data_IF_455511250926
#
_entry.id   IF_455511250926
#
_cell.length_a   1.000
_cell.length_b   1.000
_cell.length_c   1.000
_cell.angle_alpha   90.00
_cell.angle_beta   90.00
_cell.angle_gamma   90.00
#
_symmetry.space_group_name_H-M   'P 1'
#
loop_
_entity.id
_entity.type
_entity.pdbx_description
1 polymer ?
#
# COMPACT_ATOMS: atom_id res chain seq x y z
N UNK A 1 8.05 -15.33 -15.29
CA UNK A 1 6.94 -15.21 -16.00
C UNK A 1 6.89 -13.33 -16.22
N UNK A 2 6.32 -12.96 -17.55
CA UNK A 2 6.77 -11.56 -18.36
C UNK A 2 5.28 -10.71 -17.39
N UNK A 3 5.47 -9.93 -17.06
CA UNK A 3 4.11 -9.01 -16.74
C UNK A 3 4.71 -7.47 -16.86
N UNK A 4 3.36 -6.84 -17.54
CA UNK A 4 3.79 -5.07 -17.86
C UNK A 4 5.39 -5.41 -18.47
N UNK A 5 5.57 -6.55 -19.87
CA UNK A 5 7.28 -6.47 -19.90
C UNK A 5 8.35 -6.11 -19.32
N UNK A 6 8.29 -6.38 -17.91
CA UNK A 6 9.30 -7.35 -16.82
C UNK A 6 9.19 -8.47 -16.51
N UNK A 7 10.45 -9.02 -16.19
CA UNK A 7 10.39 -10.53 -15.52
C UNK A 7 9.84 -10.17 -14.26
N UNK A 8 9.54 -11.08 -14.28
CA UNK A 8 8.38 -11.35 -12.40
C UNK A 8 8.64 -12.52 -11.84
N UNK A 9 9.64 -13.01 -11.24
CA UNK A 9 10.24 -14.32 -10.50
C UNK A 9 9.17 -14.32 -8.82
N UNK A 10 8.42 -15.50 -9.09
CA UNK A 10 8.21 -15.94 -7.92
C UNK A 10 9.65 -16.21 -6.57
N UNK A 11 9.50 -15.79 -5.66
CA UNK A 11 10.60 -15.94 -4.59
C UNK A 11 10.19 -16.72 -3.80
N UNK A 12 10.03 -15.81 -2.31
CA UNK A 12 9.56 -16.47 -0.98
C UNK A 12 7.87 -16.30 -1.06
N UNK A 13 7.36 -15.89 -2.01
CA UNK A 13 5.87 -15.48 -2.14
C UNK A 13 5.55 -15.67 -2.80
N UNK A 14 4.08 -15.52 -3.22
CA UNK A 14 3.06 -15.69 -4.48
C UNK A 14 2.86 -14.37 -4.81
N UNK A 15 3.06 -14.30 -6.38
CA UNK A 15 2.56 -13.06 -6.91
C UNK A 15 1.38 -12.84 -7.59
N UNK A 16 0.02 -13.25 -6.41
CA UNK A 16 -0.55 -12.28 -5.69
C UNK A 16 -0.77 -12.50 -3.98
N UNK A 17 -1.38 -11.56 -3.78
CA UNK A 17 -1.59 -10.97 -2.48
C UNK A 17 -2.68 -12.53 -1.79
N UNK A 18 -1.78 -12.78 -0.93
CA UNK A 18 -2.72 -14.30 -0.09
C UNK A 18 -2.82 -13.85 1.43
N UNK A 19 -3.79 -14.74 2.29
CA UNK A 19 -4.12 -14.54 3.19
C UNK A 19 -3.20 -15.23 4.28
N UNK A 20 -2.47 -16.21 3.76
CA UNK A 20 -1.40 -16.70 4.15
C UNK A 20 0.01 -16.56 4.36
N UNK A 21 0.15 -15.92 3.73
CA UNK A 21 1.31 -15.08 3.40
C UNK A 21 1.28 -14.02 3.98
N UNK A 22 0.28 -13.33 4.31
CA UNK A 22 0.28 -12.00 5.20
C UNK A 22 0.62 -11.55 6.82
N UNK A 23 1.31 -10.83 6.54
CA UNK A 23 1.75 -10.06 7.91
C UNK A 23 2.43 -11.45 8.77
N UNK A 24 3.89 -11.46 7.78
CA UNK A 24 4.42 -12.69 8.80
C UNK A 24 5.54 -12.10 9.48
N UNK A 25 5.59 -13.24 11.07
CA UNK A 25 5.81 -12.81 11.92
C UNK A 25 7.77 -12.58 11.32
N UNK A 26 7.81 -11.44 11.92
CA UNK A 26 8.96 -10.94 12.43
C UNK A 26 8.97 -10.63 13.80
N UNK A 27 10.23 -10.89 14.75
CA UNK A 27 10.58 -10.41 16.01
C UNK A 27 11.65 -8.82 16.13
N UNK A 28 12.06 -8.54 15.12
CA UNK A 28 12.68 -7.57 14.81
C UNK A 28 11.73 -6.29 14.97
N UNK A 29 12.08 -5.38 16.27
CA UNK A 29 10.81 -3.86 16.22
C UNK A 29 12.09 -2.93 15.21
N UNK A 30 10.86 -2.16 14.64
CA UNK A 30 10.82 -0.90 13.57
C UNK A 30 10.52 -0.19 13.55
N UNK A 31 9.62 0.21 14.67
CA UNK A 31 9.52 1.29 15.40
C UNK A 31 10.09 1.56 16.82
N UNK A 32 9.94 2.30 16.98
CA UNK A 32 10.56 2.85 18.43
C UNK A 32 9.49 2.16 20.09
N UNK A 33 10.21 1.99 21.07
CA UNK A 33 9.84 1.36 21.88
C UNK A 33 8.46 2.19 22.85
N UNK A 34 7.09 1.60 22.87
CA UNK A 34 5.96 2.09 23.45
C UNK A 34 6.12 1.60 24.97
N UNK A 35 5.42 2.57 25.68
CA UNK A 35 5.26 2.11 27.10
C UNK A 35 3.99 1.28 27.26
N UNK A 36 2.83 1.31 26.32
CA UNK A 36 1.80 0.55 26.56
C UNK A 36 2.06 -0.98 26.11
N UNK A 37 3.17 -1.08 25.07
CA UNK A 37 3.72 -2.33 24.58
C UNK A 37 4.56 -2.55 25.54
N UNK A 38 5.32 -2.15 26.58
CA UNK A 38 6.18 -2.65 27.78
C UNK A 38 4.94 -3.52 28.64
N UNK A 39 4.06 -2.25 29.01
CA UNK A 39 3.13 -3.18 30.31
C UNK A 39 2.39 -4.19 29.50
N UNK A 40 2.53 -4.48 28.45
CA UNK A 40 1.97 -5.71 27.71
C UNK A 40 3.05 -7.23 27.59
N UNK A 41 4.23 -6.73 28.38
CA UNK A 41 5.31 -7.66 28.07
C UNK A 41 5.64 -7.99 26.59
N UNK A 42 5.39 -7.05 25.54
CA UNK A 42 5.97 -7.43 23.73
C UNK A 42 7.46 -7.31 23.83
N UNK A 43 8.53 -6.98 24.64
CA UNK A 43 9.55 -7.02 24.66
C UNK A 43 10.46 -8.05 24.87
N UNK A 44 11.67 -8.84 24.41
CA UNK A 44 11.75 -9.51 24.99
C UNK A 44 13.03 -9.32 26.61
N UNK A 45 13.36 -7.78 26.29
CA UNK A 45 14.59 -6.97 27.34
C UNK A 45 13.96 -5.76 27.37
N UNK A 46 14.69 -4.94 28.03
CA UNK A 46 14.50 -3.43 28.08
C UNK A 46 14.99 -2.36 26.76
N UNK A 47 16.15 -3.31 25.79
CA UNK A 47 16.44 -2.38 24.25
C UNK A 47 15.54 -2.24 23.38
N UNK A 48 14.16 -3.04 24.00
CA UNK A 48 13.22 -2.68 22.74
C UNK A 48 13.21 -2.87 21.16
N UNK A 49 14.38 -3.75 20.99
CA UNK A 49 15.37 -4.66 19.86
C UNK A 49 14.51 -5.31 19.43
N UNK A 50 13.90 -6.33 20.20
CA UNK A 50 13.00 -7.47 19.41
C UNK A 50 11.83 -7.99 20.86
N UNK A 51 10.72 -7.71 19.50
CA UNK A 51 9.15 -8.56 20.26
C UNK A 51 9.22 -9.82 20.80
N UNK A 52 8.69 -10.47 21.60
CA UNK A 52 8.53 -11.68 22.05
C UNK A 52 7.72 -12.42 21.03
N UNK A 53 7.80 -13.66 20.94
CA UNK A 53 6.90 -14.25 19.57
C UNK A 53 5.63 -14.73 20.18
N UNK A 54 5.45 -14.56 21.22
CA UNK A 54 3.87 -14.78 21.14
C UNK A 54 3.22 -13.16 21.49
N UNK A 55 3.96 -12.37 21.83
CA UNK A 55 3.17 -11.37 21.43
C UNK A 55 2.89 -11.49 19.70
N UNK A 56 4.26 -11.37 18.80
CA UNK A 56 4.02 -11.49 17.89
C UNK A 56 2.61 -12.27 17.03
N UNK A 57 2.60 -13.73 17.81
CA UNK A 57 1.44 -14.18 17.24
C UNK A 57 0.40 -13.49 17.63
N UNK A 58 -0.13 -12.97 18.55
CA UNK A 58 -1.44 -12.11 19.00
C UNK A 58 -1.50 -11.27 18.25
N UNK A 59 -0.32 -10.25 17.54
CA UNK A 59 -0.38 -9.27 17.19
C UNK A 59 -0.71 -9.67 15.07
N UNK A 60 -0.48 -11.29 14.85
CA UNK A 60 -0.43 -11.76 13.58
C UNK A 60 -2.26 -11.97 13.54
N UNK A 61 -2.55 -12.60 14.36
CA UNK A 61 -4.10 -12.49 14.42
C UNK A 61 -4.57 -10.92 13.92
N UNK A 62 -4.47 -10.18 14.95
CA UNK A 62 -5.16 -8.70 14.88
C UNK A 62 -4.91 -8.13 13.54
N UNK A 63 -3.49 -8.91 12.67
CA UNK A 63 -3.35 -8.26 11.45
C UNK A 63 -4.36 -9.13 10.36
N UNK A 64 -4.29 -10.21 10.54
CA UNK A 64 -5.34 -10.90 9.49
C UNK A 64 -7.17 -10.68 9.76
N UNK A 65 -7.35 -10.12 11.34
CA UNK A 65 -8.92 -9.47 11.11
C UNK A 65 -9.02 -8.55 10.16
N UNK A 66 -7.80 -7.60 10.67
CA UNK A 66 -7.40 -6.31 9.45
C UNK A 66 -7.73 -7.09 7.84
N UNK A 67 -7.14 -7.87 7.55
CA UNK A 67 -6.97 -8.70 6.12
C UNK A 67 -8.27 -9.25 5.57
N UNK A 68 -9.25 -9.91 6.40
CA UNK A 68 -10.56 -10.57 6.48
C UNK A 68 -10.94 -9.24 6.06
N UNK A 69 -11.62 -7.90 6.81
CA UNK A 69 -11.94 -7.14 6.44
C UNK A 69 -11.93 -5.72 5.88
N UNK A 70 -10.90 -5.94 5.17
CA UNK A 70 -10.75 -5.34 3.69
C UNK A 70 -10.34 -5.88 2.97
N UNK A 71 -10.40 -7.43 2.48
CA UNK A 71 -11.26 -8.18 1.43
C UNK A 71 -13.00 -8.17 1.36
N UNK A 72 -13.55 -8.24 2.20
CA UNK A 72 -14.55 -8.28 2.90
C UNK A 72 -15.08 -6.78 2.31
N UNK A 73 -14.74 -6.03 2.59
CA UNK A 73 -14.93 -4.34 2.05
C UNK A 73 -14.71 -4.30 0.67
N UNK A 74 -13.72 -4.71 -0.20
CA UNK A 74 -13.61 -4.47 -1.37
C UNK A 74 -14.34 -5.48 -2.35
N UNK A 75 -14.75 -6.62 -1.87
CA UNK A 75 -15.76 -7.24 -2.45
C UNK A 75 -17.06 -6.21 -2.54
N UNK A 76 -17.67 -5.93 -1.58
CA UNK A 76 -18.57 -5.08 -1.08
C UNK A 76 -18.83 -3.84 -2.24
N UNK A 77 -17.46 -3.08 -3.01
CA UNK A 77 -17.40 -2.20 -3.69
C UNK A 77 -17.89 -2.27 -4.98
N UNK A 78 -18.55 -1.32 -5.89
CA UNK A 78 -19.22 -1.83 -7.30
C UNK A 78 -17.66 -1.67 -8.01
N UNK A 79 -18.05 -2.25 -9.00
CA UNK A 79 -17.08 -2.29 -10.30
C UNK A 79 -17.20 -1.05 -10.99
N UNK A 80 -18.48 -0.66 -11.71
CA UNK A 80 -18.50 0.54 -12.01
C UNK A 80 -18.93 1.71 -11.59
N UNK A 81 -19.05 1.95 -10.29
CA UNK A 81 -18.83 3.42 -10.11
C UNK A 81 -17.22 3.39 -9.69
N UNK A 82 -16.44 2.29 -9.44
CA UNK A 82 -14.87 2.05 -9.51
C UNK A 82 -14.44 2.57 -10.61
N UNK A 83 -14.86 2.09 -12.12
CA UNK A 83 -14.06 2.30 -13.07
C UNK A 83 -15.08 3.85 -14.42
N UNK A 84 -16.04 4.09 -13.27
CA UNK A 84 -16.40 5.44 -13.44
C UNK A 84 -15.64 6.60 -12.69
N UNK A 85 -15.25 6.50 -11.57
CA UNK A 85 -14.23 7.58 -11.05
C UNK A 85 -13.06 7.39 -12.01
N UNK A 86 -12.42 6.03 -12.29
CA UNK A 86 -11.18 5.86 -12.38
C UNK A 86 -11.43 6.74 -13.94
N UNK A 87 -12.58 6.75 -14.99
CA UNK A 87 -12.65 7.54 -16.07
C UNK A 87 -12.35 9.26 -15.78
N UNK A 88 -13.74 9.52 -14.81
CA UNK A 88 -14.19 10.62 -14.46
C UNK A 88 -12.28 11.44 -13.83
N UNK A 89 -11.27 10.65 -13.28
CA UNK A 89 -10.08 11.28 -12.95
C UNK A 89 -8.76 11.45 -14.06
N UNK A 90 -9.02 10.45 -14.63
CA UNK A 90 -8.83 10.61 -16.16
C UNK A 90 -8.78 11.50 -17.44
N UNK A 91 -10.39 11.61 -17.34
CA UNK A 91 -10.51 12.81 -18.05
C UNK A 91 -10.09 14.12 -17.24
N UNK A 92 -10.05 14.31 -15.87
CA UNK A 92 -9.13 15.43 -15.15
C UNK A 92 -7.77 15.29 -15.60
N UNK A 93 -7.59 14.63 -15.51
CA UNK A 93 -5.66 14.31 -15.56
C UNK A 93 -5.63 13.68 -17.14
N UNK A 94 -5.71 14.52 -18.00
CA UNK A 94 -5.42 13.45 -19.76
C UNK A 94 -3.93 13.63 -19.69
N UNK A 95 -3.22 14.33 -18.92
CA UNK A 95 -1.85 13.44 -19.30
C UNK A 95 -1.35 12.06 -18.96
N UNK A 96 -2.59 11.41 -18.02
CA UNK A 96 -1.96 10.20 -18.00
C UNK A 96 -2.37 9.18 -18.58
N UNK A 97 -1.35 8.54 -19.30
CA UNK A 97 -1.85 7.40 -20.24
C UNK A 97 -1.05 5.89 -19.92
N UNK A 98 -2.32 4.77 -20.13
CA UNK A 98 -2.35 4.12 -19.92
C UNK A 98 -0.97 3.09 -20.58
N UNK A 99 -0.40 2.00 -19.72
CA UNK A 99 1.03 1.65 -20.75
C UNK A 99 0.68 0.29 -20.35
N UNK A 100 1.46 -0.66 -21.41
CA UNK A 100 1.00 -2.37 -21.22
C UNK A 100 2.66 -2.73 -21.00
N UNK A 101 3.60 -2.00 -20.75
CA UNK A 101 5.32 -2.26 -20.81
C UNK A 101 5.84 -1.37 -20.16
N UNK A 102 6.20 -1.47 -19.33
CA UNK A 102 7.39 -0.63 -17.74
C UNK A 102 8.64 -0.43 -18.58
N UNK A 103 9.45 -1.06 -19.40
CA UNK A 103 10.54 -1.21 -19.79
C UNK A 103 11.12 -0.01 -20.25
N UNK A 104 10.16 0.82 -20.82
CA UNK A 104 11.00 2.58 -21.15
C UNK A 104 10.92 3.49 -20.46
N UNK A 105 10.37 3.27 -18.89
CA UNK A 105 9.98 4.03 -17.93
C UNK A 105 10.65 4.07 -16.73
N UNK A 106 12.22 3.69 -17.29
CA UNK A 106 13.24 4.30 -16.21
C UNK A 106 13.17 5.95 -16.37
N UNK A 107 11.92 6.90 -16.07
CA UNK A 107 11.82 7.89 -16.03
C UNK A 107 11.14 8.69 -14.60
N UNK A 108 11.43 10.08 -14.61
CA UNK A 108 10.54 10.81 -13.40
C UNK A 108 8.97 10.89 -14.25
N UNK A 109 8.15 10.91 -12.81
CA UNK A 109 6.72 11.04 -13.04
C UNK A 109 5.78 10.99 -12.33
N UNK A 110 4.31 10.62 -12.55
CA UNK A 110 3.56 10.26 -11.51
C UNK A 110 3.04 9.02 -11.90
N UNK A 111 2.30 7.92 -11.09
CA UNK A 111 2.36 6.81 -12.02
C UNK A 111 0.83 6.34 -11.18
N UNK A 112 -0.06 5.46 -11.31
CA UNK A 112 -1.29 4.82 -11.00
C UNK A 112 -1.02 3.76 -11.36
N UNK A 113 -1.30 2.47 -10.01
CA UNK A 113 -1.73 1.26 -9.88
C UNK A 113 -2.90 1.33 -9.56
N UNK A 114 -3.54 0.33 -10.71
CA UNK A 114 -4.70 -0.43 -10.81
C UNK A 114 -4.93 -1.81 -10.29
N UNK A 115 -5.81 -2.15 -9.18
CA UNK A 115 -5.85 -2.89 -8.91
C UNK A 115 -7.51 -3.65 -8.91
N UNK A 116 -7.55 -4.24 -9.71
CA UNK A 116 -9.11 -4.07 -10.23
C UNK A 116 -10.10 -5.17 -9.67
N UNK A 117 -9.19 -6.29 -9.55
CA UNK A 117 -10.19 -7.67 -8.37
C UNK A 117 -10.21 -7.03 -6.82
N UNK A 118 -10.18 -5.77 -6.63
CA UNK A 118 -9.69 -4.58 -5.31
C UNK A 118 -10.82 -3.96 -5.40
N UNK A 119 -11.30 -3.16 -6.16
CA UNK A 119 -11.44 -2.03 -7.10
C UNK A 119 -10.70 -0.64 -6.25
N UNK A 120 -9.26 -1.16 -6.11
CA UNK A 120 -8.44 -0.13 -5.72
C UNK A 120 -7.90 0.48 -6.72
N UNK A 121 -6.87 1.77 -6.34
CA UNK A 121 -5.76 2.05 -7.25
C UNK A 121 -4.68 3.10 -6.06
N UNK A 122 -3.57 2.84 -6.38
CA UNK A 122 -2.70 3.71 -5.60
C UNK A 122 -1.69 4.62 -6.79
N UNK A 123 -2.12 6.27 -6.06
CA UNK A 123 -1.47 6.99 -6.91
C UNK A 123 0.33 7.18 -6.15
N UNK A 124 0.95 7.57 -6.86
CA UNK A 124 3.00 7.30 -6.40
C UNK A 124 3.66 8.44 -7.56
N UNK A 125 4.44 9.28 -6.76
CA UNK A 125 5.33 9.65 -8.14
C UNK A 125 6.99 8.90 -7.43
N UNK A 126 7.71 8.94 -8.47
CA UNK A 126 8.97 8.72 -8.61
C UNK A 126 9.72 9.38 -9.90
N UNK A 127 11.10 9.75 -9.10
CA UNK A 127 12.11 9.83 -10.19
C UNK A 127 12.23 8.67 -11.11
N UNK A 128 12.06 7.79 -10.99
CA UNK A 128 12.16 6.15 -11.70
C UNK A 128 10.80 5.68 -11.34
N UNK A 129 10.04 5.76 -12.34
CA UNK A 129 8.64 4.81 -12.09
C UNK A 129 8.96 3.20 -12.38
N UNK A 130 9.19 2.77 -13.28
CA UNK A 130 9.80 1.39 -13.49
C UNK A 130 10.41 0.90 -12.10
N UNK A 131 11.52 1.66 -11.47
CA UNK A 131 12.19 0.99 -10.47
C UNK A 131 11.03 0.95 -9.05
N UNK A 132 10.21 1.91 -8.76
CA UNK A 132 9.32 2.59 -8.04
C UNK A 132 7.96 1.22 -7.78
N UNK A 133 7.37 0.86 -8.90
CA UNK A 133 6.34 0.12 -9.29
C UNK A 133 7.12 -1.36 -8.59
N UNK A 134 8.37 -1.62 -9.15
CA UNK A 134 8.62 -2.95 -8.90
C UNK A 134 9.26 -3.34 -7.35
N UNK A 135 9.75 -1.65 -7.03
CA UNK A 135 9.81 -2.08 -5.53
C UNK A 135 8.41 -2.61 -4.69
N UNK A 136 7.31 -1.56 -5.23
CA UNK A 136 5.60 -2.19 -4.57
C UNK A 136 5.62 -3.64 -4.96
N UNK A 137 6.18 -4.09 -5.47
CA UNK A 137 5.24 -5.46 -6.27
C UNK A 137 6.40 -6.31 -5.18
N UNK A 138 7.68 -6.00 -4.61
CA UNK A 138 8.52 -6.77 -4.14
C UNK A 138 8.39 -6.95 -2.65
N UNK A 139 8.16 -5.22 -2.43
CA UNK A 139 8.45 -5.51 -1.03
C UNK A 139 7.16 -5.98 0.01
N UNK A 140 7.56 -5.90 1.51
CA UNK A 140 5.87 -6.33 2.32
C UNK A 140 6.61 -4.86 3.30
N UNK A 141 5.84 -4.89 4.19
CA UNK A 141 5.78 -3.81 5.30
C UNK A 141 6.34 -4.16 6.41
N UNK A 142 7.03 -4.38 7.17
CA UNK A 142 8.02 -4.62 8.34
C UNK A 142 6.78 -5.26 9.23
N UNK A 143 6.73 -6.14 9.75
CA UNK A 143 6.07 -6.91 10.80
C UNK A 143 4.47 -5.87 11.59
N UNK A 144 5.21 -5.16 12.32
CA UNK A 144 4.74 -3.65 13.20
C UNK A 144 4.50 -2.73 12.73
N UNK A 145 4.66 -2.41 11.45
CA UNK A 145 3.72 -1.69 10.65
C UNK A 145 2.56 -2.05 9.44
N UNK A 146 2.74 -3.59 9.66
CA UNK A 146 1.51 -3.66 8.77
C UNK A 146 0.05 -2.69 9.38
N UNK A 147 -0.02 -2.70 10.46
CA UNK A 147 -0.93 -1.57 10.75
C UNK A 147 -0.40 -0.11 10.83
N UNK A 148 -1.71 0.58 10.28
CA UNK A 148 -0.99 2.00 10.33
C UNK A 148 -2.59 2.65 11.12
N UNK A 149 -2.85 3.36 12.26
CA UNK A 149 -1.49 3.20 13.20
C UNK A 149 -1.59 1.73 13.71
N UNK A 150 -0.45 1.41 14.79
CA UNK A 150 -1.01 -0.14 15.53
C UNK A 150 -2.16 -0.55 16.07
N UNK A 151 -2.34 -2.29 16.15
CA UNK A 151 -3.78 -2.42 16.47
C UNK A 151 -5.28 -1.58 15.85
N UNK A 152 -5.42 -1.10 14.67
CA UNK A 152 -5.82 -0.15 14.46
C UNK A 152 -7.12 -0.96 13.24
N UNK A 153 -7.37 -2.38 13.35
CA UNK A 153 -7.96 -3.58 12.76
C UNK A 153 -8.97 -3.05 12.25
N UNK A 154 -9.73 -2.39 12.51
CA UNK A 154 -10.97 -2.35 11.89
C UNK A 154 -10.73 -0.74 11.40
N UNK A 155 -10.07 -0.43 10.96
CA UNK A 155 -9.95 0.95 10.26
C UNK A 155 -8.73 1.12 9.37
N UNK A 156 -7.56 0.67 9.53
CA UNK A 156 -6.61 0.77 8.91
C UNK A 156 -6.49 0.21 7.23
N UNK A 157 -6.04 1.26 6.51
CA UNK A 157 -6.65 0.63 4.70
C UNK A 157 -5.27 -0.58 4.54
N UNK A 158 -5.30 -1.11 3.62
CA UNK A 158 -4.01 -2.13 3.34
C UNK A 158 -3.11 -0.79 2.70
N UNK A 159 -1.71 -1.12 2.83
CA UNK A 159 -0.70 -0.52 1.90
C UNK A 159 -0.66 -1.09 0.12
N UNK A 160 0.23 -0.24 -0.31
CA UNK A 160 -0.03 -0.87 -1.44
C UNK A 160 1.19 -1.49 -1.23
N UNK A 161 2.38 -2.02 -0.79
CA UNK A 161 3.21 -2.93 -0.94
C UNK A 161 2.55 -4.42 0.02
N UNK A 162 1.50 -4.18 0.19
CA UNK A 162 1.11 -5.73 0.43
C UNK A 162 0.18 -6.39 -0.79
N UNK A 163 0.18 -5.59 -1.82
CA UNK A 163 -0.44 -6.33 -2.92
C UNK A 163 1.33 -6.39 -3.81
N UNK A 164 0.54 -7.59 -4.81
CA UNK A 164 1.97 -8.30 -5.44
C UNK A 164 2.04 -7.87 -7.09
N UNK A 165 3.16 -8.50 -7.92
CA UNK A 165 2.64 -8.10 -9.52
C UNK A 165 1.59 -8.32 -9.84
N UNK A 166 1.05 -9.41 -9.72
CA UNK A 166 -0.02 -9.80 -10.70
C UNK A 166 -1.20 -9.19 -10.44
N UNK A 167 -1.32 -8.56 -9.19
CA UNK A 167 -2.43 -7.94 -8.23
C UNK A 167 -2.28 -6.39 -9.36
N UNK A 168 -1.65 -6.02 -9.63
CA UNK A 168 -1.67 -5.13 -10.63
C UNK A 168 -2.30 -5.15 -12.19
N UNK A 169 -2.82 -4.74 -12.48
CA UNK A 169 -4.06 -5.49 -13.93
C UNK A 169 -3.98 -4.08 -14.70
N UNK A 170 -3.70 -2.88 -14.08
CA UNK A 170 -3.65 -1.34 -15.49
C UNK A 170 -2.15 -0.67 -14.53
N UNK A 171 -1.94 -0.01 -15.25
CA UNK A 171 -0.94 1.08 -14.87
C UNK A 171 -1.26 1.89 -15.98
N UNK A 172 -1.11 3.78 -15.58
CA UNK A 172 -1.15 4.73 -15.97
C UNK A 172 -0.05 5.54 -15.71
N UNK A 173 0.44 6.30 -16.36
CA UNK A 173 1.67 7.30 -16.31
C UNK A 173 1.45 8.59 -16.57
N UNK A 174 2.01 9.87 -15.74
CA UNK A 174 2.02 10.53 -16.51
C UNK A 174 3.56 11.22 -16.34
N UNK A 175 4.55 11.24 -17.52
CA UNK A 175 5.69 11.16 -17.39
C UNK A 175 6.23 13.03 -17.59
N UNK A 176 7.29 13.39 -16.32
CA UNK A 176 7.75 14.70 -16.04
C UNK A 176 8.15 14.58 -14.43
N UNK A 177 8.96 15.84 -14.78
CA UNK A 177 9.86 16.49 -13.53
C UNK A 177 8.54 16.22 -12.11
N UNK A 178 8.97 15.99 -11.33
CA UNK A 178 8.41 16.06 -9.99
C UNK A 178 8.53 17.41 -9.51
N UNK A 179 7.32 17.78 -8.62
CA UNK A 179 7.12 18.91 -8.21
C UNK A 179 6.56 18.79 -6.86
N UNK A 180 6.59 19.47 -5.99
CA UNK A 180 5.70 19.24 -4.74
C UNK A 180 4.28 19.72 -5.06
N UNK A 181 3.69 19.29 -3.69
CA UNK A 181 1.55 19.83 -3.84
C UNK A 181 1.18 18.67 -5.11
N UNK A 182 1.42 18.40 -6.21
CA UNK A 182 0.73 17.81 -7.18
C UNK A 182 0.46 16.15 -6.98
N UNK A 183 1.63 15.52 -6.24
CA UNK A 183 0.87 14.19 -5.90
C UNK A 183 0.15 13.87 -4.65
N UNK A 184 0.14 15.09 -3.59
CA UNK A 184 -1.17 15.43 -3.11
C UNK A 184 -2.80 15.96 -3.17
N UNK A 185 -2.28 16.93 -4.79
CA UNK A 185 -3.82 16.97 -5.35
C UNK A 185 -4.29 16.01 -5.76
N UNK A 186 -3.32 15.14 -6.52
CA UNK A 186 -3.61 14.04 -7.43
C UNK A 186 -4.91 12.89 -6.07
N UNK A 187 -3.70 12.90 -5.51
CA UNK A 187 -4.25 11.29 -3.87
C UNK A 187 -6.03 12.13 -3.65
N UNK A 188 -6.19 13.57 -3.09
CA UNK A 188 -7.25 14.40 -3.05
C UNK A 188 -8.26 14.46 -4.18
N UNK A 189 -7.79 14.05 -5.56
CA UNK A 189 -9.27 14.26 -6.23
C UNK A 189 -9.30 12.75 -6.71
N UNK A 190 -8.54 11.99 -6.15
CA UNK A 190 -9.77 10.58 -6.49
C UNK A 190 -10.31 10.14 -5.41
N UNK A 191 -11.45 9.37 -5.36
CA UNK A 191 -12.48 9.05 -4.24
C UNK A 191 -11.80 8.03 -3.46
N UNK A 192 -11.42 8.79 -1.80
CA UNK A 192 -10.36 7.90 -1.34
C UNK A 192 -11.38 6.34 -0.53
N UNK A 193 -12.42 5.85 -0.97
CA UNK A 193 -12.74 4.61 -0.62
C UNK A 193 -11.77 3.75 -1.68
N UNK A 194 -11.43 4.38 -2.73
CA UNK A 194 -10.80 3.64 -3.72
C UNK A 194 -9.24 3.78 -4.06
N UNK A 195 -8.72 4.37 -2.72
CA UNK A 195 -7.02 4.59 -2.87
C UNK A 195 -6.55 3.32 -1.14
N UNK A 196 -5.63 3.00 -1.24
CA UNK A 196 -5.03 2.27 -0.91
C UNK A 196 -3.27 3.12 -0.44
N UNK A 197 -3.17 4.64 -0.70
CA UNK A 197 -2.57 5.37 -0.31
C UNK A 197 -3.09 5.55 1.08
N UNK A 198 -1.87 5.07 2.28
CA UNK A 198 -1.88 5.23 3.61
C UNK A 198 -2.36 6.59 3.98
N UNK A 199 -1.94 7.56 3.86
CA UNK A 199 -1.40 8.94 4.03
C UNK A 199 -1.27 9.51 2.89
N UNK A 200 -1.58 10.85 2.71
CA UNK A 200 -1.54 12.12 2.18
C UNK A 200 -0.69 12.51 1.12
N UNK A 201 -0.90 12.43 -0.21
CA UNK A 201 0.76 12.79 -1.07
C UNK A 201 1.43 13.66 -0.47
N UNK A 202 2.98 13.44 -1.06
CA UNK A 202 4.16 14.71 -0.35
C UNK A 202 3.99 14.54 1.11
N UNK A 203 3.58 13.94 2.22
CA UNK A 203 3.62 14.13 2.88
C UNK A 203 5.01 13.51 3.99
N UNK A 204 5.29 14.43 4.07
CA UNK A 204 7.43 14.32 4.89
C UNK A 204 7.17 14.74 6.18
N UNK A 205 6.45 14.53 7.27
CA UNK A 205 6.57 14.43 8.39
C UNK A 205 5.93 12.99 8.99
N UNK A 206 5.55 12.60 10.74
CA UNK A 206 4.79 12.30 11.54
C UNK A 206 3.82 12.78 11.69
N UNK A 207 3.56 13.96 11.29
CA UNK A 207 2.23 14.78 11.83
C UNK A 207 1.56 15.14 11.06
N UNK A 208 2.01 15.30 9.59
CA UNK A 208 1.18 15.06 8.12
C UNK A 208 0.57 13.68 7.87
N UNK A 209 1.53 13.16 8.61
CA UNK A 209 1.11 11.45 8.28
C UNK A 209 0.13 11.22 9.04
N UNK A 210 -0.57 11.54 10.30
CA UNK A 210 -1.34 11.81 10.79
C UNK A 210 -2.87 12.06 10.76
N UNK A 211 -2.69 13.53 9.91
CA UNK A 211 -3.58 14.32 9.86
C UNK A 211 -4.59 14.06 8.34
N UNK A 212 -3.62 12.98 7.83
CA UNK A 212 -3.66 12.95 6.10
C UNK A 212 -4.23 11.35 6.24
N UNK A 213 -4.01 10.66 7.16
CA UNK A 213 -4.24 9.06 7.54
C UNK A 213 -5.34 8.63 6.51
N UNK A 214 -5.27 7.78 5.89
CA UNK A 214 -6.31 7.25 5.12
C UNK A 214 -6.83 5.85 6.06
N UNK A 215 -8.33 5.97 6.32
CA UNK A 215 -8.91 5.73 7.06
C UNK A 215 -10.27 4.41 6.28
N UNK A 216 -10.37 2.71 6.37
CA UNK A 216 -11.25 2.41 5.97
C UNK A 216 -13.02 3.14 6.76
N UNK A 217 -13.90 4.15 5.91
CA UNK A 217 -15.03 4.13 6.30
C UNK A 217 -15.97 2.94 5.88
N UNK A 218 -16.56 1.98 6.96
CA UNK A 218 -17.70 1.05 6.70
C UNK A 218 -19.20 1.33 6.43
#
# INVERSE_FOLDING_TARGET
>A
MEHFGVTVVKRKYSLHLTREEFAPINTRCTLPKFPNLVKENAYVDDSGKQYRLEWCEKYRAVCLKNFDLNMAYFNSLDANDFNCALQNFLEKHPQFHQISDLSDYEISGYYLMILDNYKQAYIGKSSNIKKRIREHWQNSKPFDRTLLPMYAFQTSCFSIDFFRALDTTRIYIWPRKISEGIESALVNDFPNKYLTNRIGGDTTNLLEACATLNTRIL
#
